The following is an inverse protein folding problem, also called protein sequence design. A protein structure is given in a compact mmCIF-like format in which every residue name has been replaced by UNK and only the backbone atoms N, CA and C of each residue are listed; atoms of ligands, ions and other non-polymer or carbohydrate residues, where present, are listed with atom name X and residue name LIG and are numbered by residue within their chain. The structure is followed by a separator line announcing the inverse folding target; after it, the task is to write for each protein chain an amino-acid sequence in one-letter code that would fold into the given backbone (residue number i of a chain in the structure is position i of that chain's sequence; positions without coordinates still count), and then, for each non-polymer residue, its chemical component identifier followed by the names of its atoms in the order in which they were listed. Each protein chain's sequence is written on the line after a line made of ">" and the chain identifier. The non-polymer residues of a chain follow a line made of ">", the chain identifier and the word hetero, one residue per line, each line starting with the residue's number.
data_IF_819493257061
#
_entry.id   IF_819493257061
#
_cell.length_a   1.000
_cell.length_b   1.000
_cell.length_c   1.000
_cell.angle_alpha   90.00
_cell.angle_beta   90.00
_cell.angle_gamma   90.00
#
_symmetry.space_group_name_H-M   'P 1'
#
loop_
_entity.id
_entity.type
_entity.pdbx_description
1 polymer ?
#
# COMPACT_ATOMS: atom_id res chain seq x y z
N UNK A 1 15.43 -10.70 -22.59
CA UNK A 1 16.62 -10.07 -23.00
C UNK A 1 16.30 -9.15 -22.45
N UNK A 2 17.50 -7.75 -22.21
CA UNK A 2 17.38 -6.84 -21.86
C UNK A 2 16.86 -5.89 -22.40
N UNK A 3 15.70 -5.12 -21.88
CA UNK A 3 15.32 -4.16 -22.30
C UNK A 3 15.17 -2.71 -22.10
N UNK A 4 16.28 -2.30 -21.20
CA UNK A 4 16.65 -1.25 -20.86
C UNK A 4 16.89 -0.28 -21.95
N UNK A 5 17.80 -0.86 -22.44
CA UNK A 5 18.61 -0.03 -23.74
C UNK A 5 17.58 0.49 -24.95
N UNK A 6 16.26 -0.07 -24.72
CA UNK A 6 15.17 0.33 -25.78
C UNK A 6 15.01 1.84 -25.45
N UNK A 7 15.26 2.76 -26.72
CA UNK A 7 15.27 3.80 -27.06
C UNK A 7 14.01 4.39 -27.18
N UNK A 8 12.52 3.75 -26.26
CA UNK A 8 11.11 4.41 -26.23
C UNK A 8 10.29 5.58 -25.95
N UNK A 9 11.52 6.92 -25.88
CA UNK A 9 11.23 8.13 -25.67
C UNK A 9 10.46 8.63 -26.76
N UNK A 10 10.77 8.13 -28.23
CA UNK A 10 9.73 9.02 -29.39
C UNK A 10 8.74 7.93 -29.73
N UNK A 11 8.45 6.55 -29.17
CA UNK A 11 7.41 5.75 -29.36
C UNK A 11 6.65 6.50 -29.53
N UNK A 12 5.01 6.47 -30.14
CA UNK A 12 4.00 6.87 -30.38
C UNK A 12 2.86 5.71 -30.05
N UNK A 13 3.05 4.53 -30.44
CA UNK A 13 2.24 3.40 -30.38
C UNK A 13 2.56 2.31 -29.89
N UNK A 14 2.22 1.77 -29.29
CA UNK A 14 3.03 0.71 -28.69
C UNK A 14 1.74 -0.74 -28.52
N UNK A 15 0.99 -0.65 -29.87
CA UNK A 15 -0.56 -0.96 -29.66
C UNK A 15 0.23 -2.36 -30.66
N UNK A 16 -0.49 -3.89 -29.70
CA UNK A 16 -0.21 -5.28 -29.80
C UNK A 16 1.23 -5.89 -29.68
N UNK A 17 2.05 -4.62 -28.96
CA UNK A 17 3.26 -5.55 -28.50
C UNK A 17 4.20 -6.76 -28.44
N UNK A 18 3.47 -6.60 -27.35
CA UNK A 18 3.23 -8.10 -26.42
C UNK A 18 1.98 -9.31 -26.33
N UNK A 19 1.23 -8.90 -27.22
CA UNK A 19 0.14 -9.57 -27.89
C UNK A 19 0.39 -11.30 -27.66
N UNK A 20 -0.91 -11.74 -27.26
CA UNK A 20 -0.17 -13.26 -27.18
C UNK A 20 1.05 -13.74 -26.84
N UNK A 21 2.22 -13.19 -25.87
CA UNK A 21 3.71 -13.50 -25.77
C UNK A 21 3.06 -13.86 -24.15
N UNK A 22 3.11 -15.18 -24.73
CA UNK A 22 2.41 -16.55 -23.04
C UNK A 22 3.81 -16.06 -22.23
N UNK A 23 4.80 -15.94 -22.49
CA UNK A 23 6.34 -15.93 -21.87
C UNK A 23 6.82 -14.75 -21.27
N UNK A 24 6.33 -14.11 -21.81
CA UNK A 24 6.99 -12.41 -21.66
C UNK A 24 6.83 -12.27 -20.53
N UNK A 25 7.79 -11.68 -19.35
CA UNK A 25 7.85 -11.32 -17.89
C UNK A 25 8.94 -10.43 -17.88
N UNK A 26 9.28 -9.08 -17.89
CA UNK A 26 10.41 -8.56 -18.52
C UNK A 26 10.32 -6.96 -17.51
N UNK A 27 10.77 -6.43 -17.19
CA UNK A 27 10.73 -5.42 -16.15
C UNK A 27 10.76 -3.86 -17.14
N UNK A 28 9.80 -3.16 -17.19
CA UNK A 28 9.46 -1.94 -18.36
C UNK A 28 9.40 -0.70 -17.40
N UNK A 29 9.90 -0.83 -15.69
CA UNK A 29 9.62 0.28 -15.01
C UNK A 29 10.47 1.63 -15.41
N UNK A 30 11.71 1.63 -16.42
CA UNK A 30 12.44 2.49 -16.99
C UNK A 30 11.80 3.34 -18.48
N UNK A 31 10.56 2.33 -18.81
CA UNK A 31 10.44 3.15 -20.12
C UNK A 31 9.52 4.76 -19.76
N UNK A 32 10.24 5.60 -20.33
CA UNK A 32 10.01 6.86 -20.88
C UNK A 32 8.67 6.88 -21.81
N UNK A 33 7.21 6.73 -21.51
CA UNK A 33 6.14 6.54 -22.19
C UNK A 33 5.46 7.97 -22.58
N UNK A 34 5.63 9.00 -22.20
CA UNK A 34 5.16 10.38 -22.39
C UNK A 34 5.04 10.77 -23.78
N UNK A 35 5.56 9.94 -24.92
CA UNK A 35 4.55 10.35 -26.30
C UNK A 35 4.15 9.22 -26.72
N UNK A 36 3.73 8.33 -26.24
CA UNK A 36 2.94 7.03 -26.52
C UNK A 36 1.09 7.53 -26.25
N UNK A 37 0.65 7.21 -27.09
CA UNK A 37 -0.83 7.84 -27.40
C UNK A 37 -1.80 6.78 -27.48
N UNK A 38 -1.22 5.26 -27.88
CA UNK A 38 -1.87 4.26 -28.16
C UNK A 38 -1.11 3.18 -27.52
N UNK A 39 -1.69 2.02 -26.82
CA UNK A 39 -1.28 0.80 -25.84
C UNK A 39 -2.33 -0.16 -26.42
N UNK A 40 -3.09 0.07 -27.24
CA UNK A 40 -4.36 -0.74 -27.50
C UNK A 40 -3.52 -2.33 -27.59
N UNK A 41 -4.00 -3.04 -26.70
CA UNK A 41 -3.89 -4.64 -26.95
C UNK A 41 -2.84 -4.96 -26.39
N UNK A 42 -1.64 -3.92 -26.44
CA UNK A 42 -0.23 -4.31 -25.62
C UNK A 42 0.21 -5.61 -25.07
N UNK A 43 -0.26 -5.80 -24.32
CA UNK A 43 -0.56 -7.11 -23.36
C UNK A 43 -1.57 -7.95 -23.61
N UNK A 44 -2.42 -8.09 -24.79
CA UNK A 44 -3.89 -9.15 -24.68
C UNK A 44 -2.91 -10.36 -24.54
N UNK A 45 -3.67 -11.44 -23.56
CA UNK A 45 -3.47 -12.79 -23.42
C UNK A 45 -2.18 -13.27 -23.30
N UNK A 46 -1.14 -11.90 -22.68
CA UNK A 46 0.13 -12.06 -22.12
C UNK A 46 -0.19 -13.21 -20.75
N UNK A 47 -0.29 -14.68 -20.89
CA UNK A 47 -0.40 -15.41 -19.92
C UNK A 47 0.48 -15.33 -18.43
N UNK A 48 2.24 -14.62 -18.98
CA UNK A 48 2.94 -14.97 -18.07
C UNK A 48 2.94 -13.45 -17.39
N UNK A 49 2.53 -12.59 -17.91
CA UNK A 49 2.96 -11.12 -17.59
C UNK A 49 2.01 -10.83 -16.15
N UNK A 50 2.83 -10.18 -15.29
CA UNK A 50 2.62 -9.78 -14.08
C UNK A 50 3.14 -8.60 -13.34
N UNK A 51 3.87 -7.85 -14.20
CA UNK A 51 4.91 -6.45 -13.81
C UNK A 51 4.23 -5.33 -13.36
N UNK A 52 4.32 -4.59 -12.28
CA UNK A 52 4.28 -3.04 -12.49
C UNK A 52 4.91 -2.70 -13.51
N UNK A 53 4.05 -1.77 -14.43
CA UNK A 53 4.86 -1.07 -15.17
C UNK A 53 5.81 0.30 -15.05
N UNK A 54 5.45 0.59 -13.79
CA UNK A 54 5.96 2.06 -12.71
C UNK A 54 5.89 3.61 -13.60
N UNK A 55 5.04 3.12 -14.33
CA UNK A 55 4.55 4.23 -15.41
C UNK A 55 2.74 4.89 -15.02
N UNK A 56 2.84 6.22 -15.42
CA UNK A 56 1.03 6.45 -15.52
C UNK A 56 0.73 6.83 -16.83
N UNK A 57 -0.17 6.49 -17.70
CA UNK A 57 -0.72 6.88 -18.86
C UNK A 57 -1.87 8.23 -18.74
N UNK A 58 -1.64 8.80 -19.82
CA UNK A 58 -2.16 10.08 -19.78
C UNK A 58 -3.87 10.01 -19.51
N UNK A 59 -4.89 10.76 -19.39
CA UNK A 59 -6.25 10.54 -19.58
C UNK A 59 -6.75 10.71 -21.41
N UNK A 60 -5.74 10.78 -22.16
CA UNK A 60 -5.93 11.04 -23.54
C UNK A 60 -5.61 9.50 -24.37
N UNK A 61 -4.71 8.55 -23.91
CA UNK A 61 -4.27 6.59 -24.44
C UNK A 61 -5.22 6.16 -24.64
N UNK A 62 -5.13 5.83 -25.80
CA UNK A 62 -6.11 4.41 -26.35
C UNK A 62 -5.85 3.34 -25.99
N UNK A 63 -6.49 2.35 -25.56
CA UNK A 63 -6.73 1.64 -24.98
C UNK A 63 -7.59 -0.06 -26.28
N UNK A 64 -8.31 0.88 -26.87
CA UNK A 64 -9.12 -0.03 -27.48
C UNK A 64 -8.94 -0.03 -29.14
N UNK A 65 -8.56 -1.09 -29.56
CA UNK A 65 -8.37 -0.92 -31.37
C UNK A 65 -9.63 -1.21 -32.24
N UNK A 66 -10.49 -1.32 -31.71
CA UNK A 66 -11.75 -1.51 -32.38
C UNK A 66 -13.01 -0.95 -32.02
N UNK A 67 -12.50 0.28 -31.28
CA UNK A 67 -13.82 0.86 -31.46
C UNK A 67 -15.19 0.71 -30.21
N UNK A 68 -14.39 -0.22 -29.19
CA UNK A 68 -15.54 -0.22 -28.09
C UNK A 68 -14.89 -0.24 -26.62
N UNK A 69 -15.29 1.04 -26.27
CA UNK A 69 -14.77 1.19 -24.72
C UNK A 69 -13.48 1.37 -24.73
N UNK A 70 -13.20 2.59 -23.97
CA UNK A 70 -11.48 3.24 -23.54
C UNK A 70 -11.00 2.35 -22.74
N UNK A 71 -11.43 1.35 -22.26
CA UNK A 71 -10.82 0.81 -21.07
C UNK A 71 -9.40 0.10 -20.70
N UNK A 72 -8.87 0.38 -20.05
CA UNK A 72 -7.27 -0.41 -19.49
C UNK A 72 -7.21 -1.78 -19.67
N UNK A 73 -8.51 -2.43 -19.47
CA UNK A 73 -8.80 -3.70 -19.13
C UNK A 73 -8.54 -4.20 -20.96
N UNK A 74 -8.94 -3.52 -21.70
CA UNK A 74 -8.47 -4.13 -23.15
C UNK A 74 -7.04 -4.51 -23.65
N UNK A 75 -6.47 -3.85 -23.30
CA UNK A 75 -4.81 -3.51 -23.37
C UNK A 75 -4.46 -4.52 -22.30
N UNK A 76 -4.88 -5.24 -21.29
CA UNK A 76 -4.08 -6.42 -20.75
C UNK A 76 -5.02 -7.82 -20.29
N UNK A 77 -6.36 -7.65 -21.12
CA UNK A 77 -7.12 -8.73 -21.04
C UNK A 77 -6.90 -9.96 -21.07
N UNK A 78 -6.22 -10.88 -19.85
CA UNK A 78 -5.67 -12.45 -19.72
C UNK A 78 -4.41 -12.55 -19.84
N UNK A 79 -4.13 -11.34 -19.23
CA UNK A 79 -2.75 -11.02 -18.29
C UNK A 79 -3.20 -11.95 -17.29
N UNK A 80 -2.20 -12.29 -16.15
CA UNK A 80 -2.75 -12.71 -14.58
C UNK A 80 -2.86 -11.44 -13.66
N UNK A 81 -2.83 -10.66 -13.75
CA UNK A 81 -3.50 -9.37 -12.83
C UNK A 81 -3.87 -8.12 -13.53
N UNK A 82 -5.05 -7.89 -12.63
CA UNK A 82 -6.05 -6.31 -13.29
C UNK A 82 -4.88 -4.95 -13.65
N UNK A 83 -4.89 -4.45 -14.15
CA UNK A 83 -4.65 -2.98 -14.71
C UNK A 83 -4.87 -1.51 -14.49
N UNK A 84 -4.58 -0.68 -13.68
CA UNK A 84 -4.93 0.59 -13.73
C UNK A 84 -3.97 1.52 -14.41
N UNK A 85 -4.80 2.61 -14.48
CA UNK A 85 -3.73 3.67 -15.74
C UNK A 85 -2.80 4.26 -14.89
N UNK A 86 -2.38 3.65 -14.00
CA UNK A 86 -1.22 4.22 -13.20
C UNK A 86 0.07 3.04 -13.17
N UNK A 87 -0.14 2.15 -12.94
CA UNK A 87 0.68 0.38 -13.10
C UNK A 87 0.37 0.06 -12.16
N UNK A 88 -0.80 0.16 -11.02
CA UNK A 88 -1.31 -0.20 -9.78
C UNK A 88 -2.06 -1.22 -10.02
N UNK A 89 -1.25 -2.43 -9.38
CA UNK A 89 -2.19 -3.84 -10.01
C UNK A 89 -3.20 -3.52 -8.41
N UNK A 90 -4.56 -3.55 -8.82
CA UNK A 90 -5.56 -3.62 -8.25
C UNK A 90 -6.07 -5.33 -8.77
N UNK A 91 -6.26 -6.22 -8.18
CA UNK A 91 -7.08 -7.39 -8.59
C UNK A 91 -7.11 -8.44 -8.09
N UNK A 92 -8.02 -9.10 -6.99
CA UNK A 92 -8.39 -10.21 -6.46
C UNK A 92 -8.96 -10.78 -7.22
N UNK A 93 -8.03 -12.35 -7.33
CA UNK A 93 -8.44 -14.05 -7.60
C UNK A 93 -8.69 -15.21 -6.56
N UNK A 94 -9.16 -15.73 -6.10
CA UNK A 94 -8.80 -17.06 -5.56
C UNK A 94 -7.62 -17.96 -5.99
N UNK A 95 -6.71 -17.82 -5.39
CA UNK A 95 -5.29 -18.30 -5.88
C UNK A 95 -4.76 -17.90 -6.89
N UNK A 96 -4.82 -17.14 -7.23
CA UNK A 96 -3.56 -15.99 -8.61
C UNK A 96 -2.86 -15.69 -7.88
N UNK A 97 -1.57 -15.55 -7.67
CA UNK A 97 -0.66 -14.62 -6.77
C UNK A 97 -0.54 -13.42 -7.66
N UNK A 98 -1.15 -12.45 -7.36
CA UNK A 98 -0.55 -11.06 -8.09
C UNK A 98 0.02 -10.44 -6.77
N UNK A 99 1.00 -10.55 -6.27
CA UNK A 99 2.30 -9.83 -5.72
C UNK A 99 2.69 -9.46 -6.53
N UNK A 100 2.49 -7.63 -6.19
CA UNK A 100 3.76 -6.78 -6.87
C UNK A 100 4.95 -6.81 -6.58
N UNK A 101 5.38 -7.27 -7.55
CA UNK A 101 7.08 -6.90 -7.26
C UNK A 101 7.54 -5.66 -7.22
N UNK A 102 6.68 -4.62 -6.42
CA UNK A 102 7.61 -3.51 -6.18
C UNK A 102 9.11 -3.57 -6.35
N UNK A 103 9.32 -2.36 -7.06
CA UNK A 103 10.94 -2.15 -7.07
C UNK A 103 12.08 -2.49 -5.99
N UNK A 104 12.62 -2.80 -6.45
CA UNK A 104 13.89 -3.41 -5.83
C UNK A 104 14.00 -1.75 -4.52
N UNK A 105 13.93 -1.78 -4.00
CA UNK A 105 14.26 -0.88 -2.24
C UNK A 105 13.10 0.34 -2.43
N UNK A 106 12.18 0.41 -1.21
CA UNK A 106 11.63 1.30 -1.36
C UNK A 106 12.72 2.38 -0.07
N UNK A 107 13.37 3.36 -1.07
CA UNK A 107 14.26 4.25 -0.38
C UNK A 107 13.72 5.59 0.07
N UNK A 108 12.53 5.79 -0.04
CA UNK A 108 11.82 6.81 0.24
C UNK A 108 11.08 6.82 1.67
N UNK A 109 10.25 7.90 2.27
CA UNK A 109 9.13 8.12 3.41
C UNK A 109 8.09 7.21 3.03
N UNK A 110 6.90 6.59 3.84
CA UNK A 110 5.97 6.43 3.17
C UNK A 110 4.98 7.72 3.60
N UNK A 111 4.20 7.94 2.84
CA UNK A 111 3.26 8.54 2.12
C UNK A 111 1.91 7.34 2.38
N UNK A 112 0.75 8.02 2.64
CA UNK A 112 -0.71 7.61 3.08
C UNK A 112 -1.00 6.03 2.50
N UNK A 113 -0.81 6.03 1.03
CA UNK A 113 -1.13 5.04 0.16
C UNK A 113 -0.04 3.87 0.58
N UNK A 114 1.32 4.34 0.40
CA UNK A 114 2.42 3.61 0.32
C UNK A 114 2.08 2.83 1.88
N UNK A 115 1.81 3.43 2.86
CA UNK A 115 2.47 2.69 3.72
C UNK A 115 0.97 1.72 4.25
N UNK A 116 -0.33 2.01 3.98
CA UNK A 116 -1.51 1.09 3.93
C UNK A 116 -0.91 0.01 2.90
N UNK A 117 -0.24 -0.37 1.60
CA UNK A 117 0.29 -1.41 1.14
C UNK A 117 1.02 -2.15 1.39
N UNK A 118 2.18 -1.72 2.16
CA UNK A 118 3.30 -2.16 2.61
C UNK A 118 2.76 -2.82 3.96
N UNK A 119 2.16 -2.26 4.93
CA UNK A 119 1.07 -2.83 6.21
C UNK A 119 -0.03 -4.41 5.71
N UNK A 120 -0.20 -4.16 4.59
CA UNK A 120 -0.78 -5.45 4.01
C UNK A 120 -0.43 -6.33 3.43
N UNK A 121 0.87 -6.37 2.81
CA UNK A 121 1.79 -6.89 2.43
C UNK A 121 2.66 -7.84 2.95
N UNK A 122 2.77 -6.97 4.70
CA UNK A 122 3.41 -7.45 5.78
C UNK A 122 2.62 -8.16 6.48
N UNK A 123 1.20 -8.10 6.20
CA UNK A 123 0.15 -9.03 7.06
C UNK A 123 -0.06 -10.23 6.49
N UNK A 124 0.34 -10.23 5.58
CA UNK A 124 0.01 -11.66 4.05
C UNK A 124 0.89 -12.28 3.94
N UNK A 125 2.35 -12.09 3.64
CA UNK A 125 3.48 -12.69 3.39
C UNK A 125 4.83 -11.45 4.46
N UNK A 126 4.97 -11.92 5.76
CA UNK A 126 6.29 -11.06 6.16
C UNK A 126 7.57 -10.97 5.52
N UNK A 127 8.08 -12.10 4.70
CA UNK A 127 9.44 -12.61 4.38
C UNK A 127 9.43 -11.70 3.02
N UNK A 128 8.21 -11.72 2.26
CA UNK A 128 7.91 -11.19 0.85
C UNK A 128 8.17 -9.46 1.34
N UNK A 129 7.30 -8.77 2.54
CA UNK A 129 7.26 -7.30 2.48
C UNK A 129 8.41 -7.09 3.29
N UNK A 130 9.31 -7.86 3.81
CA UNK A 130 10.55 -7.60 4.40
C UNK A 130 11.58 -7.38 3.41
N UNK A 131 11.40 -7.99 2.69
CA UNK A 131 12.47 -8.33 1.69
C UNK A 131 12.34 -7.00 0.50
N UNK A 132 11.08 -6.17 0.44
CA UNK A 132 10.53 -5.17 -0.36
C UNK A 132 11.06 -4.02 0.35
N UNK A 133 9.91 -3.83 1.57
CA UNK A 133 10.50 -2.44 2.37
C UNK A 133 11.34 -2.76 3.01
N UNK A 134 12.07 -3.45 3.61
CA UNK A 134 12.28 -3.34 4.88
C UNK A 134 11.87 -3.92 6.27
N UNK A 135 12.38 -4.02 7.15
CA UNK A 135 11.58 -4.36 8.41
C UNK A 135 10.66 -3.46 9.15
N UNK A 136 9.62 -3.77 9.51
CA UNK A 136 8.53 -2.71 9.58
C UNK A 136 9.09 -1.64 10.69
N UNK A 137 10.29 -1.94 11.72
CA UNK A 137 10.43 -1.61 12.62
C UNK A 137 11.33 0.03 12.20
N UNK A 138 11.82 0.00 10.97
CA UNK A 138 12.70 0.57 10.19
C UNK A 138 12.03 1.54 9.07
N UNK A 139 10.61 1.33 9.18
CA UNK A 139 9.97 2.13 7.94
C UNK A 139 9.76 3.84 8.13
N UNK A 140 10.38 4.10 7.00
CA UNK A 140 9.91 6.28 7.61
C UNK A 140 8.56 7.06 7.22
N UNK A 141 7.95 7.02 8.38
CA UNK A 141 6.51 7.26 8.36
C UNK A 141 6.71 8.84 8.83
N UNK A 142 7.30 9.51 8.13
CA UNK A 142 7.55 11.43 8.31
C UNK A 142 6.31 12.10 7.43
N UNK A 143 6.66 11.33 6.32
CA UNK A 143 4.90 11.57 5.25
C UNK A 143 3.60 11.08 5.61
N UNK A 144 3.47 10.17 6.59
CA UNK A 144 2.37 9.72 6.57
C UNK A 144 1.01 10.69 7.95
N UNK A 145 0.26 10.85 7.20
CA UNK A 145 -1.18 11.82 7.94
C UNK A 145 -2.35 11.46 8.26
N UNK A 146 -2.18 10.19 8.32
CA UNK A 146 -3.46 9.02 8.29
C UNK A 146 -2.97 7.47 8.56
N UNK A 147 -3.08 7.74 9.53
CA UNK A 147 -2.84 6.11 10.08
C UNK A 147 -4.21 5.02 10.21
N UNK A 148 -5.27 5.66 9.73
CA UNK A 148 -6.73 4.86 10.25
C UNK A 148 -6.58 3.50 9.56
N UNK A 149 -7.21 2.65 10.52
CA UNK A 149 -7.59 1.01 10.12
C UNK A 149 -6.26 0.21 9.44
N UNK A 150 -4.82 0.74 9.58
CA UNK A 150 -3.59 0.19 9.38
C UNK A 150 -3.67 -1.34 9.94
N UNK A 151 -3.87 -1.78 11.00
CA UNK A 151 -3.83 -3.09 11.70
C UNK A 151 -5.46 -3.29 11.95
N UNK A 152 -6.30 -2.98 11.69
CA UNK A 152 -7.65 -3.12 11.64
C UNK A 152 -7.84 -4.66 11.37
N UNK A 153 -8.37 -5.61 12.87
CA UNK A 153 -8.46 -6.64 12.50
C UNK A 153 -7.21 -7.63 12.70
N UNK A 154 -6.14 -7.16 12.64
CA UNK A 154 -4.86 -7.73 12.98
C UNK A 154 -4.35 -8.66 13.89
N UNK A 155 -5.02 -9.68 14.65
CA UNK A 155 -5.30 -10.06 15.38
C UNK A 155 -4.14 -10.85 16.20
N UNK A 156 -3.01 -10.77 15.16
CA UNK A 156 -1.57 -11.73 15.80
C UNK A 156 -0.84 -10.50 15.67
N UNK A 157 -1.02 -9.26 14.91
CA UNK A 157 0.27 -8.50 15.09
C UNK A 157 0.61 -7.59 16.24
N UNK A 158 2.15 -7.95 16.91
CA UNK A 158 2.50 -7.66 17.36
C UNK A 158 4.32 -6.72 17.60
N UNK A 159 4.25 -6.68 16.05
CA UNK A 159 5.47 -6.39 15.95
C UNK A 159 5.95 -4.68 16.43
N UNK A 160 7.45 -4.63 16.71
CA UNK A 160 7.93 -3.41 17.38
C UNK A 160 7.77 -2.17 16.51
N UNK A 161 6.98 -1.30 16.49
CA UNK A 161 6.48 -0.46 15.85
C UNK A 161 6.78 1.44 16.42
N UNK A 162 7.79 1.00 17.48
CA UNK A 162 8.01 2.24 18.95
C UNK A 162 8.74 3.56 17.91
N UNK A 163 9.60 2.81 16.61
CA UNK A 163 10.29 4.02 16.02
C UNK A 163 9.40 5.11 15.36
N UNK A 164 8.72 4.57 14.39
CA UNK A 164 7.57 5.47 13.86
C UNK A 164 7.43 6.57 13.87
N UNK A 165 7.42 7.97 12.88
CA UNK A 165 7.04 9.03 13.00
C UNK A 165 6.00 9.33 13.13
N UNK A 166 4.81 9.72 14.06
CA UNK A 166 3.61 10.15 14.52
C UNK A 166 3.42 11.65 14.34
N UNK A 167 4.29 12.42 14.18
CA UNK A 167 4.31 13.66 14.23
C UNK A 167 3.79 14.82 13.38
N UNK A 168 3.42 14.38 12.23
CA UNK A 168 2.53 14.51 11.16
C UNK A 168 0.81 13.93 11.46
N UNK A 169 0.70 12.61 11.80
CA UNK A 169 -0.69 11.98 11.57
C UNK A 169 -1.70 12.97 12.46
N UNK A 170 -2.87 12.96 11.75
CA UNK A 170 -3.62 13.46 12.21
C UNK A 170 -4.99 12.42 12.36
N UNK A 171 -5.16 11.38 11.68
CA UNK A 171 -6.02 10.16 12.38
C UNK A 171 -5.30 9.36 12.39
N UNK A 172 -6.10 8.30 13.88
CA UNK A 172 -5.37 6.41 14.30
C UNK A 172 -6.79 6.10 14.34
N UNK A 173 -7.98 6.33 13.95
CA UNK A 173 -9.32 5.94 13.97
C UNK A 173 -8.75 4.28 13.60
N UNK A 174 -9.32 3.82 14.51
CA UNK A 174 -9.63 2.11 14.17
C UNK A 174 -8.11 1.27 13.87
N UNK A 175 -6.95 1.76 14.30
CA UNK A 175 -5.68 1.75 14.06
C UNK A 175 -5.27 0.16 14.11
N UNK A 176 -6.16 -0.02 16.00
CA UNK A 176 -5.40 -1.57 16.23
C UNK A 176 -6.25 -2.11 16.69
N UNK A 177 -8.27 -1.62 15.87
CA UNK A 177 -9.25 -2.58 16.44
C UNK A 177 -9.09 -3.77 16.01
N UNK A 178 -9.75 -4.68 16.95
CA UNK A 178 -9.71 -6.11 17.10
C UNK A 178 -8.45 -6.64 16.69
N UNK A 179 -7.09 -6.19 17.16
CA UNK A 179 -5.79 -6.51 17.33
C UNK A 179 -5.25 -6.95 18.58
N UNK A 180 -5.98 -7.95 18.97
CA UNK A 180 -6.22 -8.94 19.89
C UNK A 180 -4.81 -8.97 20.85
N UNK A 181 -3.85 -8.97 20.09
CA UNK A 181 -1.93 -9.27 19.82
C UNK A 181 -1.41 -8.47 20.57
N UNK A 182 -1.77 -7.34 20.02
CA UNK A 182 -0.76 -5.81 20.24
C UNK A 182 -0.79 -5.43 21.28
N UNK A 183 0.63 -5.29 21.93
CA UNK A 183 1.03 -5.01 23.11
C UNK A 183 2.52 -4.08 22.97
N UNK A 184 2.68 -3.40 21.74
CA UNK A 184 4.23 -2.44 21.53
C UNK A 184 4.14 -1.40 22.29
N UNK A 185 5.12 -1.30 23.08
CA UNK A 185 5.32 0.21 24.23
C UNK A 185 5.37 1.01 22.92
N UNK A 186 4.55 1.83 22.67
CA UNK A 186 4.23 3.10 21.74
C UNK A 186 4.00 4.39 22.54
N UNK A 187 4.19 4.73 23.86
CA UNK A 187 4.24 5.78 24.80
C UNK A 187 5.20 6.55 24.30
N UNK A 188 5.93 6.23 23.56
CA UNK A 188 7.30 7.20 22.95
C UNK A 188 6.07 8.10 21.62
N UNK A 189 5.42 7.89 21.18
CA UNK A 189 4.30 8.49 19.95
C UNK A 189 3.95 9.86 20.06
N UNK A 190 4.02 10.78 19.11
CA UNK A 190 4.07 12.17 18.92
C UNK A 190 2.56 12.62 18.58
N UNK A 191 1.51 12.72 19.51
CA UNK A 191 0.26 12.27 18.88
C UNK A 191 -0.51 13.82 18.80
N UNK A 192 0.50 14.84 19.26
CA UNK A 192 -0.03 16.20 19.56
C UNK A 192 -1.13 16.76 18.25
N UNK A 193 -0.86 16.56 16.88
CA UNK A 193 -1.30 16.81 15.39
C UNK A 193 -3.19 15.79 15.33
N UNK A 194 -3.11 14.77 16.27
CA UNK A 194 -4.09 13.67 16.18
C UNK A 194 -5.77 14.19 16.36
N UNK A 195 -6.49 14.43 15.51
CA UNK A 195 -7.79 14.78 15.80
C UNK A 195 -8.82 13.68 15.99
N UNK A 196 -8.52 12.41 15.42
CA UNK A 196 -9.39 11.59 15.37
C UNK A 196 -8.80 9.68 16.01
N UNK A 197 -9.00 9.90 17.11
CA UNK A 197 -8.59 8.73 17.93
C UNK A 197 -9.73 7.13 17.94
N UNK A 198 -11.15 7.75 17.50
CA UNK A 198 -12.39 6.81 17.63
C UNK A 198 -12.02 5.13 17.39
N UNK A 199 -11.87 4.50 18.50
CA UNK A 199 -12.12 2.79 18.30
C UNK A 199 -10.50 2.53 18.05
N UNK A 200 -9.64 3.04 18.50
CA UNK A 200 -8.12 2.76 17.85
C UNK A 200 -7.36 1.64 18.64
N UNK A 201 -7.90 1.13 19.84
CA UNK A 201 -7.48 0.14 20.97
C UNK A 201 -8.80 -0.83 20.97
N UNK A 202 -10.18 -0.83 20.29
CA UNK A 202 -11.26 -1.64 20.10
C UNK A 202 -10.56 -3.33 19.78
N UNK A 203 -11.07 -3.74 21.16
CA UNK A 203 -11.07 -5.18 20.83
C UNK A 203 -9.44 -5.86 20.91
N UNK A 204 -8.36 -4.66 21.35
CA UNK A 204 -6.79 -4.52 21.57
C UNK A 204 -6.97 -5.61 22.56
N UNK A 205 -7.09 -6.32 23.25
CA UNK A 205 -7.21 -7.58 24.50
C UNK A 205 -6.63 -7.52 25.21
N UNK A 206 -5.18 -7.63 24.93
CA UNK A 206 -3.71 -7.61 25.30
C UNK A 206 -2.93 -6.49 25.76
N UNK A 207 -3.63 -4.90 25.25
CA UNK A 207 -2.60 -3.72 25.12
C UNK A 207 -2.40 -3.14 26.72
N UNK A 208 -1.66 -2.97 27.38
CA UNK A 208 -1.88 -2.32 28.76
C UNK A 208 -0.47 -1.63 28.24
N UNK A 209 0.18 -0.80 27.40
CA UNK A 209 0.72 0.19 27.74
C UNK A 209 0.82 1.55 28.28
N UNK A 210 2.16 2.10 29.28
CA UNK A 210 1.64 3.38 29.01
C UNK A 210 1.76 4.13 28.21
N UNK A 211 0.76 5.42 28.08
CA UNK A 211 0.47 6.69 27.11
C UNK A 211 0.26 7.89 28.02
N UNK A 212 0.62 7.57 29.12
CA UNK A 212 0.25 8.99 30.52
C UNK A 212 0.91 10.29 29.29
N UNK A 213 2.04 9.99 28.58
CA UNK A 213 2.75 10.98 27.71
C UNK A 213 2.23 11.96 26.99
N UNK A 214 1.12 10.85 26.26
CA UNK A 214 0.81 11.28 25.44
C UNK A 214 -0.21 12.76 24.90
N UNK A 215 0.07 13.67 24.30
CA UNK A 215 -0.24 15.12 24.23
C UNK A 215 -1.86 15.15 23.13
N UNK A 216 -2.41 14.55 24.42
CA UNK A 216 -3.84 14.49 23.45
C UNK A 216 -5.11 15.92 23.21
N UNK A 217 -4.88 16.93 23.39
CA UNK A 217 -5.12 18.10 23.59
C UNK A 217 -6.18 18.54 22.31
N UNK A 218 -5.36 18.02 21.25
CA UNK A 218 -6.10 18.32 19.81
C UNK A 218 -7.29 17.47 19.66
N UNK A 219 -7.44 16.24 20.14
CA UNK A 219 -8.42 14.94 19.69
C UNK A 219 -9.74 15.35 19.65
N UNK A 220 -10.56 15.32 18.89
CA UNK A 220 -11.82 15.29 18.90
C UNK A 220 -12.73 14.49 19.14
N UNK A 221 -12.32 13.10 18.60
CA UNK A 221 -13.16 12.01 18.92
C UNK A 221 -12.23 11.13 19.52
N UNK A 222 -12.47 10.39 20.31
CA UNK A 222 -12.11 8.87 21.48
C UNK A 222 -13.22 8.38 21.54
N UNK A 223 -14.25 8.49 20.53
CA UNK A 223 -15.35 7.08 21.09
C UNK A 223 -14.81 6.27 20.95
N UNK A 224 -15.23 5.29 21.64
CA UNK A 224 -14.55 3.55 22.14
C UNK A 224 -13.54 3.05 21.81
N UNK A 225 -12.43 3.79 22.27
CA UNK A 225 -10.81 3.99 22.00
C UNK A 225 -10.41 3.11 22.92
N UNK A 226 -11.25 2.71 24.11
CA UNK A 226 -10.74 1.38 24.74
C UNK A 226 -11.71 0.64 25.01
N UNK A 227 -13.10 0.21 24.33
CA UNK A 227 -13.93 -0.78 24.41
C UNK A 227 -13.59 -1.95 23.66
N UNK A 228 -13.44 -3.40 24.91
CA UNK A 228 -12.91 -4.46 24.70
C UNK A 228 -11.50 -4.81 24.86
N UNK A 229 -10.73 -3.63 25.12
CA UNK A 229 -9.50 -3.63 25.54
C UNK A 229 -9.47 -4.36 26.90
N UNK A 230 -9.45 -5.55 27.36
CA UNK A 230 -9.90 -5.86 28.62
C UNK A 230 -8.54 -5.76 29.45
N UNK A 231 -7.29 -6.02 28.87
CA UNK A 231 -6.13 -5.47 30.02
C UNK A 231 -5.94 -4.64 30.12
N UNK A 232 -6.34 -3.08 29.72
CA UNK A 232 -5.87 -2.09 30.00
C UNK A 232 -6.55 -1.57 31.84
N UNK A 233 -5.33 -1.12 31.66
CA UNK A 233 -5.16 -0.64 33.39
C UNK A 233 -4.80 0.37 33.62
N UNK A 234 -3.87 1.06 32.67
CA UNK A 234 -2.99 2.57 32.83
C UNK A 234 -3.48 3.65 33.51
N UNK A 235 -2.88 4.49 34.11
CA UNK A 235 -3.47 5.75 34.68
C UNK A 235 -2.93 6.56 33.28
N UNK A 236 -4.13 6.99 32.45
CA UNK A 236 -3.81 8.27 31.89
C UNK A 236 -2.95 9.45 31.85
N UNK A 237 -3.38 9.50 33.06
CA UNK A 237 -2.72 11.55 33.71
C UNK A 237 -2.85 12.54 32.23
N UNK A 238 -3.83 12.20 31.32
CA UNK A 238 -4.69 13.22 30.14
C UNK A 238 -5.62 14.64 30.85
N UNK A 239 -5.03 15.34 31.42
CA UNK A 239 -5.97 16.74 31.81
C UNK A 239 -5.89 17.86 31.12
#
# INVERSE_FOLDING_TARGET
>A
QDLSDWAVHRVTSMEEMFSLAASFNQDLSDWAVDSVTSIASMFISASAFDQDLGWCLDEGVKFDAWGGGHTIHDAFSGTQCESTLCGVVRGRSEGGICVTLAPTFFGGAFGDESIRTAVRAWMEDRAAAEATYGHISTWETSEVTDMSELFDGASSFNEDISAWDTSGVTSMAEMFRDASSFNQDIGGWSVGAVIDMEEMFDGASTFNQDISGWAVHSVGDMGWMFAHASAFDQDLGWC
#
